data_IF_539539246771
#
_entry.id   IF_539539246771
#
_cell.length_a   1.000
_cell.length_b   1.000
_cell.length_c   1.000
_cell.angle_alpha   90.00
_cell.angle_beta   90.00
_cell.angle_gamma   90.00
#
_symmetry.space_group_name_H-M   'P 1'
#
loop_
_entity.id
_entity.type
_entity.pdbx_description
1 polymer ?
#
# COMPACT_ATOMS: atom_id res chain seq x y z
N UNK A 1 2.77 13.33 -22.69
CA UNK A 1 3.14 11.79 -21.15
C UNK A 1 2.67 12.51 -19.52
N UNK A 2 2.57 13.73 -19.35
CA UNK A 2 2.10 14.37 -18.33
C UNK A 2 0.57 13.40 -18.22
N UNK A 3 0.02 13.51 -18.91
CA UNK A 3 -1.88 12.64 -18.61
C UNK A 3 -1.66 11.34 -17.85
N UNK A 4 -0.78 10.20 -18.45
CA UNK A 4 -0.36 8.89 -18.10
C UNK A 4 0.29 9.37 -16.62
N UNK A 5 1.32 10.12 -16.26
CA UNK A 5 2.14 10.37 -14.67
C UNK A 5 1.06 10.96 -13.87
N UNK A 6 -0.16 11.65 -14.37
CA UNK A 6 -0.86 12.81 -13.48
C UNK A 6 -2.03 11.25 -13.07
N UNK A 7 -2.25 10.61 -13.79
CA UNK A 7 -3.33 9.58 -13.79
C UNK A 7 -2.90 8.45 -12.52
N UNK A 8 -1.60 7.76 -12.99
CA UNK A 8 -0.96 6.74 -12.73
C UNK A 8 -0.49 7.30 -10.62
N UNK A 9 -0.29 9.09 -10.65
CA UNK A 9 0.47 9.84 -9.80
C UNK A 9 -0.88 9.40 -8.85
N UNK A 10 -2.36 9.62 -9.23
CA UNK A 10 -3.65 10.05 -8.13
C UNK A 10 -4.01 8.31 -7.88
N UNK A 11 -4.13 7.75 -8.90
CA UNK A 11 -4.21 6.34 -8.64
C UNK A 11 -3.28 5.78 -7.15
N UNK A 12 -1.54 5.70 -7.37
CA UNK A 12 -0.99 5.83 -6.30
C UNK A 12 -1.08 6.50 -4.73
N UNK A 13 -1.98 7.70 -4.81
CA UNK A 13 -2.24 8.44 -3.92
C UNK A 13 -3.71 8.01 -3.43
N UNK A 14 -4.44 7.82 -4.31
CA UNK A 14 -5.77 6.48 -3.39
C UNK A 14 -5.50 5.63 -2.76
N UNK A 15 -4.54 4.67 -3.25
CA UNK A 15 -4.15 3.46 -2.76
C UNK A 15 -3.75 4.12 -1.42
N UNK A 16 -2.62 4.62 -1.87
CA UNK A 16 -2.15 5.25 -0.69
C UNK A 16 -2.83 5.57 0.57
N UNK A 17 -3.70 6.79 0.26
CA UNK A 17 -5.03 6.95 1.17
C UNK A 17 -5.43 6.12 1.82
N UNK A 18 -5.96 4.85 0.98
CA UNK A 18 -6.74 3.82 1.64
C UNK A 18 -6.71 2.96 3.00
N UNK A 19 -4.76 2.82 2.70
CA UNK A 19 -4.22 2.19 3.62
C UNK A 19 -3.93 3.16 5.00
N UNK A 20 -3.27 4.54 4.83
CA UNK A 20 -3.08 5.47 5.52
C UNK A 20 -4.26 5.66 6.67
N UNK A 21 -5.72 5.57 5.94
CA UNK A 21 -7.22 6.22 6.98
C UNK A 21 -7.35 5.23 6.93
N UNK A 22 -6.93 3.62 7.04
CA UNK A 22 -7.68 2.65 7.09
C UNK A 22 -9.13 2.07 6.24
N UNK A 23 -9.32 3.08 5.15
CA UNK A 23 -10.69 3.22 4.62
C UNK A 23 -11.27 1.50 4.38
N UNK A 24 -12.33 1.58 5.04
CA UNK A 24 -13.38 0.69 5.00
C UNK A 24 -11.93 -1.03 5.24
N UNK A 25 -11.42 -0.78 6.50
CA UNK A 25 -10.78 -1.28 7.24
C UNK A 25 -9.35 -2.49 6.01
N UNK A 26 -9.05 -1.81 5.29
CA UNK A 26 -7.74 -1.87 4.09
C UNK A 26 -7.05 -2.18 4.98
N UNK A 27 -6.25 -2.10 6.01
CA UNK A 27 -5.34 -2.30 6.47
C UNK A 27 -5.67 -3.74 7.51
N UNK A 28 -6.67 -3.36 8.62
CA UNK A 28 -7.36 -5.35 8.90
C UNK A 28 -6.97 -6.14 7.84
N UNK A 29 -7.45 -5.75 6.58
CA UNK A 29 -8.00 -6.82 5.71
C UNK A 29 -6.38 -7.49 5.41
N UNK A 30 -5.49 -6.51 5.13
CA UNK A 30 -4.15 -6.65 4.46
C UNK A 30 -3.31 -7.76 5.70
N UNK A 31 -3.58 -6.93 7.20
CA UNK A 31 -2.86 -7.96 7.69
C UNK A 31 -3.33 -9.27 8.05
N UNK A 32 -4.62 -9.94 8.15
CA UNK A 32 -5.23 -10.90 7.87
C UNK A 32 -5.18 -11.40 6.78
N UNK A 33 -4.57 -11.00 5.81
CA UNK A 33 -4.53 -12.03 4.77
C UNK A 33 -2.85 -12.64 4.81
N UNK A 34 -2.08 -11.02 5.04
CA UNK A 34 -0.62 -11.76 5.66
C UNK A 34 -0.15 -12.71 6.51
N UNK A 35 -0.99 -12.52 7.15
CA UNK A 35 -1.28 -13.87 8.44
C UNK A 35 -1.66 -15.06 8.19
N UNK A 36 -2.94 -15.14 7.04
CA UNK A 36 -3.10 -16.06 6.55
C UNK A 36 -2.34 -16.82 5.56
N UNK A 37 -1.44 -16.41 4.94
CA UNK A 37 -0.20 -16.76 3.76
C UNK A 37 0.88 -17.52 4.68
N UNK A 38 1.18 -16.63 5.70
CA UNK A 38 2.02 -17.17 6.95
C UNK A 38 2.10 -18.09 7.32
N UNK A 39 0.74 -18.46 7.61
CA UNK A 39 0.35 -19.94 8.35
C UNK A 39 0.22 -20.83 7.56
N UNK A 40 -0.28 -20.70 6.13
CA UNK A 40 -0.06 -21.79 5.21
C UNK A 40 1.56 -21.94 4.99
N UNK A 41 2.17 -21.20 4.84
CA UNK A 41 3.47 -21.24 4.35
C UNK A 41 4.41 -21.71 5.61
N UNK A 42 4.12 -21.58 6.75
CA UNK A 42 4.46 -22.16 7.94
C UNK A 42 4.46 -23.72 8.20
N UNK A 43 3.02 -23.84 7.47
CA UNK A 43 2.48 -25.39 7.55
C UNK A 43 3.16 -26.31 6.58
N UNK A 44 3.13 -25.21 5.10
CA UNK A 44 4.13 -26.07 4.29
C UNK A 44 5.52 -26.44 4.50
N UNK A 45 5.97 -25.17 5.26
CA UNK A 45 7.53 -25.67 5.87
C UNK A 45 7.95 -26.58 7.06
N UNK A 46 6.98 -26.47 7.62
CA UNK A 46 7.39 -26.97 9.32
C UNK A 46 7.61 -25.82 10.04
N UNK A 47 7.81 -24.89 9.53
CA UNK A 47 8.16 -23.74 10.49
C UNK A 47 7.08 -23.20 11.51
N UNK A 48 6.83 -23.33 12.30
CA UNK A 48 6.42 -23.30 13.40
C UNK A 48 6.59 -22.02 13.85
N UNK A 49 7.43 -21.15 13.34
CA UNK A 49 7.22 -19.95 13.35
C UNK A 49 7.20 -18.85 12.71
N UNK A 50 6.59 -19.45 11.55
CA UNK A 50 5.60 -18.63 10.66
C UNK A 50 3.83 -18.76 10.85
N UNK A 51 3.80 -19.57 12.35
CA UNK A 51 2.37 -19.38 12.64
C UNK A 51 2.16 -18.37 13.84
N UNK A 52 3.46 -17.74 14.13
CA UNK A 52 3.26 -16.78 14.65
C UNK A 52 3.18 -15.40 14.26
N UNK A 53 1.64 -14.55 14.67
CA UNK A 53 1.27 -13.74 14.04
C UNK A 53 2.52 -12.49 14.04
N UNK A 54 2.34 -11.46 12.49
CA UNK A 54 3.43 -10.95 12.43
C UNK A 54 3.67 -9.87 13.27
N UNK A 55 5.33 -9.69 13.38
CA UNK A 55 4.86 -8.43 14.73
C UNK A 55 4.86 -6.61 13.62
N UNK A 56 5.17 -7.00 12.21
CA UNK A 56 4.60 -5.92 11.23
C UNK A 56 3.04 -5.90 11.35
N UNK A 57 2.54 -5.33 12.49
CA UNK A 57 0.98 -4.94 12.42
C UNK A 57 0.88 -3.90 11.25
N UNK A 58 -0.94 -3.82 11.96
CA UNK A 58 -1.52 -2.49 11.06
C UNK A 58 -0.55 -1.03 10.46
N UNK A 59 0.35 -0.89 11.79
CA UNK A 59 1.37 0.56 11.64
C UNK A 59 1.73 0.44 10.31
N UNK A 60 2.51 -1.08 9.88
CA UNK A 60 3.42 -1.15 8.38
C UNK A 60 2.65 -0.75 7.44
N UNK A 61 1.27 -1.08 7.10
CA UNK A 61 0.39 -0.97 6.12
C UNK A 61 0.67 1.03 5.90
N UNK A 62 -0.29 1.26 7.09
CA UNK A 62 -0.43 2.82 7.47
C UNK A 62 0.97 3.83 6.88
N UNK A 63 1.84 3.33 7.38
CA UNK A 63 3.12 3.84 6.71
C UNK A 63 3.60 3.79 5.45
N UNK A 64 3.30 2.25 4.83
CA UNK A 64 3.52 2.31 3.29
C UNK A 64 2.48 2.79 2.89
N UNK A 65 1.22 3.56 2.97
CA UNK A 65 0.45 3.82 2.81
C UNK A 65 0.34 5.50 2.55
N UNK A 66 0.85 6.03 3.68
CA UNK A 66 1.08 7.42 3.97
C UNK A 66 2.68 7.55 2.63
N UNK A 67 3.73 7.13 2.57
CA UNK A 67 4.48 6.95 1.76
C UNK A 67 3.85 6.99 -0.12
N UNK A 68 2.71 5.60 -0.20
CA UNK A 68 2.26 5.99 -1.34
C UNK A 68 1.04 7.16 -1.33
N UNK A 69 0.45 7.61 -0.46
CA UNK A 69 -0.16 8.88 -0.68
C UNK A 69 0.83 10.30 -0.84
N UNK A 70 1.68 10.45 -0.16
CA UNK A 70 3.10 11.50 -0.67
C UNK A 70 3.35 11.48 -2.31
N UNK A 71 3.53 10.07 -2.36
CA UNK A 71 4.72 9.58 -3.79
C UNK A 71 3.59 9.63 -4.43
N UNK A 72 2.79 9.48 -4.84
CA UNK A 72 1.67 9.49 -5.32
C UNK A 72 0.81 10.89 -6.09
N UNK A 73 0.89 11.58 -4.84
CA UNK A 73 0.07 13.30 -5.22
C UNK A 73 1.88 14.09 -5.72
N UNK A 74 2.73 13.76 -5.47
CA UNK A 74 4.04 14.06 -5.89
C UNK A 74 4.22 13.94 -7.21
N UNK A 75 3.85 12.94 -7.79
CA UNK A 75 4.02 12.47 -8.95
C UNK A 75 2.86 12.72 -9.86
N UNK A 76 1.23 12.94 -8.84
CA UNK A 76 0.56 13.73 -10.03
C UNK A 76 0.86 14.82 -10.02
N UNK A 77 1.51 15.95 -9.38
CA UNK A 77 2.08 16.93 -9.34
C UNK A 77 2.45 17.33 -10.95
N UNK A 78 3.94 16.20 -10.95
CA UNK A 78 4.55 16.48 -11.50
C UNK A 78 3.81 16.00 -13.10
N UNK A 79 3.00 15.10 -13.54
CA UNK A 79 2.12 15.05 -14.38
C UNK A 79 1.58 16.26 -14.60
N UNK A 80 0.98 16.85 -13.84
CA UNK A 80 -0.02 18.04 -14.02
C UNK A 80 0.55 19.17 -14.61
N UNK A 81 2.30 19.32 -13.97
CA UNK A 81 2.46 20.54 -14.52
C UNK A 81 3.16 19.83 -16.01
N UNK A 82 3.71 18.59 -16.27
CA UNK A 82 4.24 18.38 -17.65
C UNK A 82 2.86 17.93 -18.87
N UNK A 83 1.61 18.21 -17.93
CA UNK A 83 0.41 18.07 -19.08
C UNK A 83 0.47 19.81 -19.85
N UNK A 84 0.32 20.85 -18.81
CA UNK A 84 0.39 22.12 -19.01
C UNK A 84 1.40 22.96 -19.30
N UNK A 85 2.33 22.55 -19.14
CA UNK A 85 4.01 23.03 -20.06
C UNK A 85 3.82 22.32 -21.98
N UNK A 86 3.06 21.47 -22.05
CA UNK A 86 2.90 20.55 -23.30
C UNK A 86 1.61 21.50 -24.32
#
# INVERSE_FOLDING_TARGET
MGILLLVFGVGAAGWGAMFLFDLRGATGKAVARRNAVRAVTGARNLDLRLTEPSRLGAWFFRVVGGIGLLGGLFLGFIGLALTLAE
#
